data_IF_318691726976
#
_entry.id   IF_318691726976
#
_cell.length_a   1.000
_cell.length_b   1.000
_cell.length_c   1.000
_cell.angle_alpha   90.00
_cell.angle_beta   90.00
_cell.angle_gamma   90.00
#
_symmetry.space_group_name_H-M   'P 1'
#
loop_
_entity.id
_entity.type
_entity.pdbx_description
1 polymer ?
#
# COMPACT_ATOMS: atom_id res chain seq x y z
N UNK A 1 18.17 2.68 1.76
CA UNK A 1 15.92 2.35 2.19
C UNK A 1 15.79 3.55 3.27
N UNK A 2 14.74 4.54 2.97
CA UNK A 2 14.17 4.99 4.31
C UNK A 2 12.93 3.88 4.73
N UNK A 3 12.95 3.93 6.12
CA UNK A 3 11.90 3.39 6.89
C UNK A 3 10.68 4.57 7.10
N UNK A 4 9.42 4.10 6.57
CA UNK A 4 8.13 4.96 6.44
C UNK A 4 6.93 3.98 7.06
N UNK A 5 6.45 4.32 8.17
CA UNK A 5 5.09 3.57 8.92
C UNK A 5 4.09 4.36 8.27
N UNK A 6 3.25 3.22 8.06
CA UNK A 6 1.74 3.53 7.20
C UNK A 6 0.79 3.71 8.49
N UNK A 7 -0.45 4.57 8.57
CA UNK A 7 -1.12 5.06 9.62
C UNK A 7 -2.50 4.33 9.68
N UNK A 8 -2.16 3.33 8.50
CA UNK A 8 -3.44 2.34 8.79
C UNK A 8 -3.31 1.21 9.97
N UNK A 9 -1.84 1.13 10.10
CA UNK A 9 -1.51 0.22 10.97
C UNK A 9 -2.43 0.48 12.46
N UNK A 10 -2.47 2.06 12.31
CA UNK A 10 -3.22 2.10 13.67
C UNK A 10 -4.77 2.78 13.20
N UNK A 11 -5.20 2.45 12.67
CA UNK A 11 -6.35 3.01 12.28
C UNK A 11 -7.67 2.72 12.40
N UNK A 12 -7.54 1.64 13.66
CA UNK A 12 -9.08 0.73 14.07
C UNK A 12 -9.66 -0.21 13.22
N UNK A 13 -8.86 -0.44 11.98
CA UNK A 13 -9.20 -1.71 11.39
C UNK A 13 -8.85 -3.13 12.01
N UNK A 14 -9.93 -3.94 11.27
CA UNK A 14 -9.40 -5.31 11.95
C UNK A 14 -9.14 -5.64 13.38
N UNK A 15 -9.86 -5.23 14.09
CA UNK A 15 -9.74 -5.67 15.81
C UNK A 15 -8.04 -4.66 16.19
N UNK A 16 -7.91 -3.90 15.24
CA UNK A 16 -6.74 -2.82 16.05
C UNK A 16 -7.32 -1.71 16.45
N UNK A 17 -6.34 -1.63 17.79
CA UNK A 17 -7.06 -0.12 18.16
C UNK A 17 -6.30 1.20 17.41
N UNK A 18 -6.81 2.51 17.35
CA UNK A 18 -7.05 3.29 16.71
C UNK A 18 -5.71 4.53 17.31
N UNK A 19 -5.29 5.37 16.62
CA UNK A 19 -4.30 6.30 17.35
C UNK A 19 -4.67 7.92 16.47
N UNK A 20 -5.02 8.77 16.82
CA UNK A 20 -5.35 10.46 16.55
C UNK A 20 -4.08 10.36 15.83
N UNK A 21 -3.85 11.52 14.89
CA UNK A 21 -2.80 11.63 13.81
C UNK A 21 -1.43 12.19 14.71
N UNK A 22 -1.60 13.20 15.86
CA UNK A 22 -0.82 13.71 16.67
C UNK A 22 0.03 12.32 17.37
N UNK A 23 -0.60 11.52 17.98
CA UNK A 23 -0.33 10.15 18.85
C UNK A 23 0.28 9.42 17.84
N UNK A 24 0.33 9.40 16.80
CA UNK A 24 0.44 8.49 15.61
C UNK A 24 2.20 8.73 15.66
N UNK A 25 2.51 9.73 15.24
CA UNK A 25 3.06 10.66 14.75
C UNK A 25 4.40 10.76 15.66
N UNK A 26 4.00 11.04 17.39
CA UNK A 26 4.33 11.05 18.07
C UNK A 26 5.14 9.18 18.32
N UNK A 27 4.54 7.74 18.08
CA UNK A 27 4.54 6.80 18.03
C UNK A 27 5.71 6.58 17.25
N UNK A 28 5.53 6.65 15.72
CA UNK A 28 6.51 6.68 14.71
C UNK A 28 7.52 6.94 14.98
N UNK A 29 8.11 8.37 15.40
CA UNK A 29 8.97 8.58 16.39
C UNK A 29 9.71 7.46 17.24
N UNK A 30 9.13 7.35 18.02
CA UNK A 30 9.41 6.65 19.44
C UNK A 30 9.85 5.03 18.55
N UNK A 31 9.59 4.71 17.86
CA UNK A 31 9.43 3.39 17.13
C UNK A 31 10.79 3.28 16.17
N UNK A 32 11.11 4.63 15.94
CA UNK A 32 12.48 4.58 14.94
C UNK A 32 12.32 5.10 13.67
N UNK A 33 11.04 5.45 13.19
CA UNK A 33 11.18 5.70 11.58
C UNK A 33 11.20 7.03 10.97
N UNK A 34 11.59 7.05 10.31
CA UNK A 34 11.73 8.42 9.38
C UNK A 34 10.95 9.31 9.19
N UNK A 35 10.10 8.57 8.49
CA UNK A 35 8.84 9.48 7.83
C UNK A 35 7.78 8.47 7.90
N UNK A 36 6.39 8.61 7.60
CA UNK A 36 5.14 8.42 7.48
C UNK A 36 4.82 8.13 5.38
N UNK A 37 3.61 7.30 5.75
CA UNK A 37 2.71 6.55 5.17
C UNK A 37 1.13 6.96 5.53
N UNK A 38 0.69 8.21 4.81
CA UNK A 38 -0.66 8.74 5.58
C UNK A 38 -1.65 8.37 5.00
N UNK A 39 -3.05 7.18 5.64
CA UNK A 39 -4.06 6.81 5.02
C UNK A 39 -5.07 7.92 4.51
N UNK A 40 -4.90 8.05 2.84
CA UNK A 40 -5.73 9.17 2.29
C UNK A 40 -7.45 9.24 2.82
N UNK A 41 -7.49 8.55 3.58
CA UNK A 41 -9.06 7.97 3.64
C UNK A 41 -9.21 8.55 5.24
N UNK A 42 -10.67 8.57 5.69
CA UNK A 42 -11.34 8.23 7.65
C UNK A 42 -10.47 6.72 7.97
N UNK A 43 -9.92 7.04 9.14
CA UNK A 43 -10.04 8.37 10.24
C UNK A 43 -8.75 9.46 10.23
N UNK A 44 -8.00 9.54 9.11
CA UNK A 44 -6.31 9.85 8.68
C UNK A 44 -6.91 10.74 7.81
N UNK A 45 -6.44 11.03 6.55
CA UNK A 45 -6.53 11.97 5.93
C UNK A 45 -7.38 12.14 4.99
N UNK A 46 -8.71 12.24 5.77
CA UNK A 46 -9.86 12.16 4.49
C UNK A 46 -10.28 13.45 3.70
N UNK A 47 -9.84 13.89 2.40
CA UNK A 47 -9.94 14.89 1.92
C UNK A 47 -11.39 15.82 1.85
N UNK A 48 -12.14 14.66 2.47
CA UNK A 48 -13.84 15.45 3.06
C UNK A 48 -13.65 16.50 4.54
N UNK A 49 -12.44 15.95 4.90
CA UNK A 49 -12.37 16.20 6.41
C UNK A 49 -11.36 17.01 6.48
N UNK A 50 -10.17 17.32 5.50
CA UNK A 50 -9.28 18.53 5.44
C UNK A 50 -8.93 19.85 4.76
N UNK A 51 -9.14 20.51 6.08
CA UNK A 51 -9.05 22.23 5.32
C UNK A 51 -7.74 22.53 5.79
N UNK A 52 -7.13 23.12 4.77
CA UNK A 52 -6.14 23.87 4.88
C UNK A 52 -5.56 24.36 6.20
N UNK A 53 -5.71 24.50 7.01
CA UNK A 53 -5.89 25.30 8.47
C UNK A 53 -5.05 23.43 9.05
N UNK A 54 -6.03 22.74 9.37
CA UNK A 54 -5.64 21.43 9.52
C UNK A 54 -4.67 20.54 8.66
N UNK A 55 -4.69 21.24 7.69
CA UNK A 55 -2.90 20.66 6.83
C UNK A 55 -1.62 21.09 7.33
N UNK A 56 -2.09 22.63 7.78
CA UNK A 56 -0.56 23.22 8.29
C UNK A 56 -0.68 23.25 9.68
N UNK A 57 -1.73 22.53 10.31
CA UNK A 57 -1.51 22.04 11.32
C UNK A 57 -0.65 20.51 11.55
N UNK A 58 -1.21 19.36 10.38
CA UNK A 58 -0.66 18.20 10.48
C UNK A 58 0.73 18.54 9.94
N UNK A 59 1.12 19.41 9.23
CA UNK A 59 2.90 19.54 9.04
C UNK A 59 3.67 20.01 9.77
N UNK A 60 2.91 21.18 10.96
CA UNK A 60 3.54 21.17 12.11
C UNK A 60 3.61 20.43 12.94
N UNK A 61 2.91 19.24 13.16
CA UNK A 61 3.30 18.40 14.04
C UNK A 61 4.48 17.12 13.43
N UNK A 62 4.36 17.08 12.37
CA UNK A 62 5.30 16.31 11.50
C UNK A 62 6.64 16.77 11.74
N UNK A 63 6.97 18.70 11.92
CA UNK A 63 8.07 19.36 11.88
C UNK A 63 8.54 19.09 13.39
N UNK A 64 7.53 19.14 14.70
CA UNK A 64 7.80 18.77 15.79
C UNK A 64 8.26 17.26 16.06
N UNK A 65 7.72 16.49 15.47
CA UNK A 65 8.21 15.29 15.69
C UNK A 65 9.51 14.67 14.79
N UNK A 66 9.82 16.14 14.19
CA UNK A 66 11.32 15.62 13.44
C UNK A 66 10.89 14.02 12.57
N UNK A 67 10.01 14.29 12.03
CA UNK A 67 9.43 13.13 10.68
C UNK A 67 8.89 14.01 9.21
N UNK A 68 8.84 12.78 8.49
CA UNK A 68 8.59 13.75 7.10
C UNK A 68 7.04 12.86 6.64
N UNK A 69 6.18 13.37 5.51
CA UNK A 69 5.24 12.68 4.74
C UNK A 69 5.70 12.39 3.53
N UNK A 70 6.32 11.27 3.19
CA UNK A 70 6.56 10.94 2.32
C UNK A 70 5.37 10.57 1.06
N UNK A 71 4.38 9.70 1.73
CA UNK A 71 3.52 9.06 1.06
C UNK A 71 2.47 9.41 1.30
N UNK A 72 1.04 9.70 0.40
CA UNK A 72 -0.32 9.72 0.71
C UNK A 72 -0.46 8.03 0.13
N UNK A 73 -1.42 7.26 1.09
CA UNK A 73 -2.20 6.27 0.44
C UNK A 73 -3.42 6.69 0.05
N UNK A 74 -3.74 6.79 -1.88
CA UNK A 74 -5.21 6.62 -2.36
C UNK A 74 -5.84 5.36 -2.09
N UNK A 75 -7.10 5.03 -1.72
CA UNK A 75 -7.78 4.01 -2.01
C UNK A 75 -8.58 4.30 -3.36
N UNK A 76 -8.44 3.67 -4.32
CA UNK A 76 -8.62 3.96 -5.75
C UNK A 76 -9.31 2.20 -6.26
N UNK A 77 -10.66 2.13 -7.07
CA UNK A 77 -11.14 0.97 -7.14
C UNK A 77 -11.30 1.86 -8.87
N UNK A 78 -10.18 1.32 -9.91
CA UNK A 78 -10.47 1.77 -11.31
C UNK A 78 -11.49 1.23 -12.22
N UNK A 79 -12.16 -0.04 -11.75
CA UNK A 79 -12.74 -0.99 -12.46
C UNK A 79 -14.22 0.05 -13.20
N UNK A 80 -14.91 -0.62 -14.37
CA UNK A 80 -16.34 0.17 -15.00
C UNK A 80 -16.91 0.32 -14.03
N UNK A 81 -17.94 1.29 -14.11
CA UNK A 81 -18.42 1.61 -13.28
C UNK A 81 -19.86 0.50 -13.42
N UNK A 82 -21.18 0.15 -12.68
CA UNK A 82 -21.72 -1.01 -12.73
C UNK A 82 -23.32 -0.36 -13.24
N UNK A 83 -23.19 0.85 -13.20
CA UNK A 83 -23.94 2.21 -13.66
C UNK A 83 -23.56 2.87 -14.50
N UNK A 84 -23.42 3.20 -15.95
CA UNK A 84 -23.11 3.81 -16.43
C UNK A 84 -23.30 5.26 -16.83
N UNK A 85 -24.84 5.83 -15.65
CA UNK A 85 -25.13 7.12 -15.08
C UNK A 85 -24.35 7.60 -14.33
N UNK A 86 -23.40 7.07 -13.34
CA UNK A 86 -22.45 7.37 -11.93
C UNK A 86 -21.18 7.41 -13.09
N UNK A 87 -20.57 8.72 -12.40
CA UNK A 87 -19.45 8.98 -13.19
C UNK A 87 -18.44 8.84 -11.77
N UNK A 88 -18.57 7.22 -12.18
CA UNK A 88 -17.67 6.90 -10.95
C UNK A 88 -16.25 7.09 -11.18
N UNK A 89 -15.46 7.10 -12.57
CA UNK A 89 -14.30 7.16 -12.95
C UNK A 89 -13.92 8.58 -12.62
N UNK A 90 -15.01 9.46 -12.94
CA UNK A 90 -14.22 11.28 -12.46
C UNK A 90 -14.40 11.39 -11.21
N UNK A 91 -15.19 10.63 -9.80
CA UNK A 91 -15.22 10.77 -8.34
C UNK A 91 -13.61 9.89 -8.23
N UNK A 92 -13.14 8.98 -8.71
CA UNK A 92 -12.01 8.48 -8.37
C UNK A 92 -10.33 9.46 -8.88
N UNK A 93 -10.34 9.83 -9.95
CA UNK A 93 -9.65 10.85 -10.48
C UNK A 93 -9.65 12.24 -9.74
N UNK A 94 -11.02 12.77 -9.39
CA UNK A 94 -10.77 13.98 -8.54
C UNK A 94 -10.60 13.59 -6.86
N UNK A 95 -10.94 12.84 -6.20
CA UNK A 95 -9.97 11.60 -5.49
C UNK A 95 -8.67 11.83 -5.31
N UNK A 96 -8.27 11.25 -5.89
CA UNK A 96 -6.69 11.31 -6.45
C UNK A 96 -5.99 12.95 -6.64
N UNK A 97 -6.41 13.74 -7.43
CA UNK A 97 -6.12 15.01 -7.41
C UNK A 97 -6.52 15.89 -5.96
N UNK A 98 -7.32 15.63 -5.51
CA UNK A 98 -7.48 16.05 -3.80
C UNK A 98 -6.40 15.75 -2.74
N UNK A 99 -5.91 14.49 -3.01
CA UNK A 99 -5.00 13.83 -2.40
C UNK A 99 -3.45 14.47 -2.97
N UNK A 100 -3.33 14.69 -3.95
CA UNK A 100 -2.10 15.47 -4.74
C UNK A 100 -2.00 17.09 -4.10
N UNK A 101 -3.13 17.55 -4.25
CA UNK A 101 -2.86 18.80 -3.25
C UNK A 101 -2.44 18.86 -1.80
N UNK A 102 -3.28 17.70 -1.33
CA UNK A 102 -3.22 17.65 0.31
C UNK A 102 -1.50 17.08 0.10
N UNK A 103 -0.86 16.07 -0.60
CA UNK A 103 0.51 15.83 -0.74
C UNK A 103 1.36 16.92 -0.57
N UNK A 104 0.90 18.04 -1.73
CA UNK A 104 1.82 19.46 -1.66
C UNK A 104 2.06 19.61 -0.62
N UNK A 105 0.95 20.17 0.18
CA UNK A 105 0.91 20.77 1.47
C UNK A 105 1.75 20.08 2.70
N UNK A 106 1.59 18.95 2.60
CA UNK A 106 2.39 18.36 3.72
C UNK A 106 3.63 17.52 3.24
N UNK A 107 4.56 17.96 2.20
CA UNK A 107 5.30 17.89 1.46
C UNK A 107 6.15 16.29 1.32
N UNK A 108 4.55 15.85 1.08
CA UNK A 108 4.87 14.29 0.55
C UNK A 108 4.96 14.45 -1.15
N UNK A 109 5.87 13.27 -1.88
CA UNK A 109 5.72 13.30 -2.92
C UNK A 109 5.32 11.80 -4.10
N UNK A 110 4.99 11.30 -2.97
CA UNK A 110 4.31 10.05 -3.84
C UNK A 110 2.78 10.40 -3.39
N UNK A 111 2.18 9.62 -4.21
CA UNK A 111 0.28 9.23 -3.90
C UNK A 111 0.58 7.62 -4.73
N UNK A 112 -0.17 7.05 -3.80
CA UNK A 112 -0.33 4.90 -4.21
C UNK A 112 -1.29 5.09 -4.16
N UNK A 113 -1.77 4.76 -5.34
CA UNK A 113 -2.77 3.79 -5.83
C UNK A 113 -3.03 2.74 -6.06
N UNK A 114 -4.07 2.02 -6.53
CA UNK A 114 -4.46 0.70 -6.61
C UNK A 114 -5.29 0.89 -8.56
N UNK A 115 -5.22 -0.49 -8.59
CA UNK A 115 -5.54 -0.72 -10.10
C UNK A 115 -6.83 -1.00 -10.32
N UNK A 116 -7.61 -1.99 -10.97
CA UNK A 116 -9.22 -2.02 -10.74
C UNK A 116 -9.25 -3.70 -10.70
N UNK A 117 -10.38 -4.55 -10.49
CA UNK A 117 -11.36 -5.39 -9.74
C UNK A 117 -11.64 -5.94 -11.44
N UNK A 118 -11.62 -7.57 -12.03
CA UNK A 118 -12.54 -8.04 -12.70
C UNK A 118 -13.84 -7.66 -12.36
N UNK A 119 -14.57 -7.05 -13.82
CA UNK A 119 -16.21 -6.99 -13.54
C UNK A 119 -17.35 -7.90 -14.45
N UNK A 120 -17.94 -8.26 -13.57
CA UNK A 120 -18.71 -9.16 -14.84
C UNK A 120 -19.56 -7.87 -16.08
N UNK A 121 -19.50 -8.75 -17.29
CA UNK A 121 -19.99 -7.77 -18.26
C UNK A 121 -18.81 -7.43 -19.26
N UNK A 122 -17.99 -7.34 -18.51
CA UNK A 122 -16.41 -6.47 -19.03
C UNK A 122 -15.68 -7.47 -19.63
N UNK A 123 -15.10 -7.13 -20.66
CA UNK A 123 -13.81 -8.06 -21.33
C UNK A 123 -12.35 -7.73 -20.28
N UNK A 124 -11.02 -8.40 -20.04
CA UNK A 124 -10.29 -8.22 -19.37
C UNK A 124 -9.59 -7.10 -20.34
N UNK A 125 -9.29 -6.79 -22.00
CA UNK A 125 -9.16 -5.60 -22.38
C UNK A 125 -9.96 -4.39 -22.15
N UNK A 126 -10.87 -4.73 -22.08
CA UNK A 126 -11.54 -3.34 -21.97
C UNK A 126 -11.40 -2.79 -20.60
N UNK A 127 -11.42 -3.52 -19.49
CA UNK A 127 -10.99 -3.13 -17.95
C UNK A 127 -9.52 -3.23 -17.77
N UNK A 128 -8.42 -3.14 -19.17
CA UNK A 128 -7.04 -2.95 -18.94
C UNK A 128 -7.07 -1.35 -19.74
N UNK A 129 -7.86 -1.15 -20.67
CA UNK A 129 -7.80 0.03 -21.98
C UNK A 129 -8.34 1.15 -20.60
N UNK A 130 -9.48 0.87 -19.65
CA UNK A 130 -10.35 2.07 -18.59
C UNK A 130 -9.26 2.30 -17.96
N UNK A 131 -8.60 1.01 -17.03
CA UNK A 131 -7.41 1.05 -16.38
C UNK A 131 -6.13 2.31 -16.82
N UNK A 132 -5.77 2.03 -17.84
CA UNK A 132 -4.60 2.83 -18.51
C UNK A 132 -4.93 4.15 -18.52
N UNK A 133 -6.40 4.43 -18.87
CA UNK A 133 -6.95 6.05 -19.70
C UNK A 133 -6.96 6.48 -17.73
N UNK A 134 -7.67 6.24 -17.18
CA UNK A 134 -7.34 6.42 -15.69
C UNK A 134 -6.49 7.06 -15.16
N UNK A 135 -5.12 6.03 -15.06
CA UNK A 135 -4.06 6.32 -14.46
C UNK A 135 -3.62 7.19 -15.53
N UNK A 136 -3.57 7.43 -16.68
CA UNK A 136 -2.69 9.02 -17.20
C UNK A 136 -3.64 9.86 -16.89
N UNK A 137 -4.75 10.02 -16.48
CA UNK A 137 -5.20 11.30 -16.47
C UNK A 137 -5.01 11.42 -14.87
N UNK A 138 -4.97 10.37 -14.14
CA UNK A 138 -4.28 10.82 -12.70
C UNK A 138 -3.03 11.15 -12.47
N UNK A 139 -1.98 10.57 -13.79
CA UNK A 139 -0.80 11.40 -13.96
C UNK A 139 -0.64 12.95 -13.92
N UNK A 140 -1.49 13.15 -15.13
CA UNK A 140 -1.64 14.41 -15.74
C UNK A 140 -1.62 15.42 -14.65
N UNK A 141 -2.75 15.04 -14.16
CA UNK A 141 -3.21 16.44 -13.01
C UNK A 141 -2.50 16.25 -12.08
N UNK A 142 -1.77 14.96 -11.69
CA UNK A 142 -0.88 15.01 -10.59
C UNK A 142 0.57 15.42 -11.08
N UNK A 143 0.78 15.97 -12.05
CA UNK A 143 1.82 16.65 -12.38
C UNK A 143 2.06 18.29 -12.15
N UNK A 144 0.68 18.94 -11.63
CA UNK A 144 0.25 19.80 -11.56
C UNK A 144 0.99 20.14 -9.36
N UNK A 145 0.97 19.33 -9.12
CA UNK A 145 1.15 19.16 -7.96
C UNK A 145 2.71 19.00 -7.48
N UNK A 146 3.20 18.55 -8.46
CA UNK A 146 4.80 17.48 -8.16
C UNK A 146 4.87 16.11 -7.80
N UNK A 147 4.01 15.53 -7.56
CA UNK A 147 3.76 14.26 -7.25
C UNK A 147 3.96 12.92 -8.21
N UNK A 148 4.43 11.68 -7.74
CA UNK A 148 4.54 11.05 -8.38
C UNK A 148 2.95 9.66 -8.35
N UNK A 149 2.45 9.38 -9.08
CA UNK A 149 1.91 8.34 -9.09
C UNK A 149 2.44 7.14 -8.92
N UNK A 150 2.07 6.24 -7.88
CA UNK A 150 2.57 4.96 -7.67
C UNK A 150 1.73 3.91 -7.68
N UNK A 151 1.51 3.13 -8.83
CA UNK A 151 0.78 1.84 -8.68
C UNK A 151 1.16 0.56 -7.48
N UNK A 152 0.67 0.66 -6.59
CA UNK A 152 1.01 -1.22 -6.19
C UNK A 152 0.04 -2.14 -6.87
N UNK A 153 1.11 -3.33 -6.41
CA UNK A 153 0.42 -4.38 -7.43
C UNK A 153 -0.65 -5.12 -6.43
N UNK A 154 -1.63 -4.38 -6.64
CA UNK A 154 -2.50 -5.21 -5.79
C UNK A 154 -4.05 -4.83 -6.55
N UNK A 155 -5.34 -5.60 -6.43
CA UNK A 155 -6.28 -5.79 -7.19
C UNK A 155 -5.75 -6.70 -8.32
N UNK A 156 -7.08 -6.45 -9.29
CA UNK A 156 -6.61 -7.69 -10.34
C UNK A 156 -5.60 -7.49 -11.32
N UNK A 157 -5.99 -6.66 -12.24
CA UNK A 157 -5.24 -5.59 -13.16
C UNK A 157 -4.06 -4.96 -12.76
N UNK A 158 -2.96 -6.00 -13.76
CA UNK A 158 -1.92 -5.54 -13.46
C UNK A 158 -0.71 -6.13 -12.64
N UNK A 159 -1.85 -7.23 -11.84
CA UNK A 159 -0.82 -7.51 -10.64
C UNK A 159 0.40 -8.32 -10.65
N UNK A 160 0.61 -9.44 -11.79
CA UNK A 160 1.55 -9.94 -12.25
C UNK A 160 2.97 -9.13 -12.60
N UNK A 161 3.91 -9.11 -12.17
CA UNK A 161 5.10 -8.21 -12.63
C UNK A 161 5.65 -8.20 -14.24
N UNK A 162 4.91 -8.70 -14.93
CA UNK A 162 5.55 -9.02 -16.45
C UNK A 162 4.26 -7.81 -17.05
N UNK A 163 3.02 -8.21 -16.54
CA UNK A 163 1.57 -7.05 -16.53
C UNK A 163 1.88 -5.80 -16.07
N UNK A 164 2.47 -5.57 -15.15
CA UNK A 164 2.50 -4.17 -14.03
C UNK A 164 3.37 -3.68 -15.09
N UNK A 165 4.83 -4.19 -15.58
CA UNK A 165 5.51 -3.67 -16.53
C UNK A 165 5.15 -3.17 -17.81
N UNK A 166 4.00 -3.81 -17.97
CA UNK A 166 2.96 -3.85 -19.41
C UNK A 166 2.12 -2.52 -19.01
N UNK A 167 1.65 -2.90 -18.37
CA UNK A 167 0.73 -1.73 -17.76
C UNK A 167 1.77 -0.02 -17.60
N UNK A 168 2.73 -0.18 -17.11
CA UNK A 168 3.48 0.69 -16.77
C UNK A 168 3.75 1.75 -18.27
N UNK A 169 4.33 0.78 -19.13
CA UNK A 169 4.49 1.43 -20.71
C UNK A 169 3.19 1.72 -21.00
N UNK A 170 1.91 1.14 -21.27
CA UNK A 170 0.81 1.56 -21.88
C UNK A 170 0.41 2.63 -20.72
N UNK A 171 1.03 3.56 -19.81
CA UNK A 171 0.28 4.61 -19.62
C UNK A 171 1.24 5.63 -19.92
N UNK A 172 2.89 5.22 -20.40
CA UNK A 172 3.61 6.22 -20.45
C UNK A 172 3.87 7.72 -20.39
N UNK A 173 3.37 7.96 -19.06
CA UNK A 173 3.93 8.60 -18.01
C UNK A 173 5.06 8.64 -17.42
N UNK A 174 5.83 10.01 -16.97
CA UNK A 174 7.23 10.10 -16.66
C UNK A 174 6.89 9.86 -14.92
N UNK A 175 5.80 10.34 -14.01
CA UNK A 175 5.92 10.23 -13.24
C UNK A 175 4.84 9.22 -12.51
N UNK A 176 4.17 8.42 -13.27
CA UNK A 176 3.86 7.01 -13.01
C UNK A 176 4.88 5.93 -12.60
N UNK A 177 5.08 5.33 -11.53
CA UNK A 177 6.01 4.60 -11.05
C UNK A 177 5.30 3.61 -10.22
N UNK A 178 5.91 2.27 -9.46
CA UNK A 178 4.91 1.40 -8.63
C UNK A 178 5.73 1.73 -7.55
N UNK A 179 4.29 1.36 -7.07
CA UNK A 179 4.37 0.49 -4.99
C UNK A 179 4.48 -0.66 -5.06
N UNK A 180 5.66 -1.50 -5.12
CA UNK A 180 5.63 -2.89 -5.14
C UNK A 180 5.82 -3.34 -3.48
N UNK A 181 5.02 -4.71 -3.54
CA UNK A 181 4.77 -5.42 -2.11
C UNK A 181 4.96 -7.25 -3.20
N UNK A 182 5.74 -7.45 -1.30
CA UNK A 182 6.00 -9.25 -2.22
C UNK A 182 4.75 -9.89 -1.44
N UNK A 183 3.72 -9.76 -0.80
CA UNK A 183 2.63 -10.35 -0.07
C UNK A 183 1.60 -11.32 -1.92
N UNK A 184 1.24 -10.44 -2.58
CA UNK A 184 0.75 -10.84 -3.56
C UNK A 184 1.11 -11.95 -4.62
N UNK A 185 2.75 -11.37 -4.88
CA UNK A 185 3.46 -12.02 -5.62
C UNK A 185 3.80 -13.56 -4.89
N UNK A 186 3.84 -13.42 -3.13
CA UNK A 186 4.56 -14.18 -2.97
C UNK A 186 3.43 -15.55 -2.63
N UNK A 187 1.80 -15.11 -2.86
CA UNK A 187 0.73 -15.90 -2.73
C UNK A 187 0.15 -16.50 -4.25
N UNK A 188 1.26 -16.07 -4.93
CA UNK A 188 1.34 -16.44 -6.71
C UNK A 188 2.24 -17.56 -7.13
N UNK A 189 3.27 -17.63 -6.19
CA UNK A 189 4.39 -18.43 -6.20
C UNK A 189 5.49 -17.46 -7.09
N UNK A 190 5.42 -16.11 -7.74
CA UNK A 190 6.77 -15.66 -8.42
C UNK A 190 7.80 -15.79 -7.51
N UNK A 191 8.85 -15.92 -8.30
CA UNK A 191 10.14 -15.47 -7.77
C UNK A 191 10.34 -14.22 -7.08
N UNK A 192 10.36 -13.98 -5.76
CA UNK A 192 10.43 -12.54 -5.33
C UNK A 192 11.77 -11.71 -5.52
N UNK A 193 12.86 -12.61 -5.66
CA UNK A 193 14.12 -11.67 -5.79
C UNK A 193 13.90 -11.62 -7.57
N UNK A 194 13.45 -12.15 -8.27
CA UNK A 194 13.83 -12.24 -9.80
C UNK A 194 12.62 -10.63 -10.09
N UNK A 195 11.45 -10.65 -9.75
CA UNK A 195 10.41 -10.40 -9.82
C UNK A 195 10.95 -8.66 -9.15
N UNK A 196 11.35 -8.72 -7.43
CA UNK A 196 11.59 -7.46 -7.42
C UNK A 196 13.32 -6.57 -8.44
N UNK A 197 13.90 -7.31 -8.68
CA UNK A 197 14.78 -6.91 -8.93
C UNK A 197 14.68 -6.47 -10.81
N UNK A 198 13.36 -6.75 -11.25
CA UNK A 198 13.13 -6.44 -12.44
C UNK A 198 12.00 -5.60 -12.42
N UNK A 199 11.37 -5.26 -11.32
CA UNK A 199 10.60 -3.80 -11.02
C UNK A 199 11.48 -2.82 -10.26
N UNK A 200 12.28 -3.18 -9.60
CA UNK A 200 13.22 -1.76 -8.84
C UNK A 200 13.67 -0.48 -9.81
N UNK A 201 13.77 -0.68 -10.57
CA UNK A 201 13.71 0.87 -11.90
C UNK A 201 13.17 1.18 -11.91
N UNK A 202 11.68 0.79 -11.28
CA UNK A 202 10.59 1.95 -11.40
C UNK A 202 9.52 2.08 -10.44
N UNK A 203 10.30 1.31 -9.44
CA UNK A 203 9.70 1.10 -7.99
C UNK A 203 10.08 2.17 -7.16
N UNK A 204 9.41 2.96 -6.22
CA UNK A 204 9.48 4.22 -5.58
C UNK A 204 9.39 3.95 -3.95
N UNK A 205 8.08 3.32 -4.06
CA UNK A 205 7.99 2.41 -2.68
C UNK A 205 7.89 0.87 -2.33
N UNK A 206 7.70 0.53 -1.27
CA UNK A 206 7.70 -0.69 -1.18
C UNK A 206 6.63 -1.10 -0.04
N UNK A 207 5.41 -1.59 0.26
CA UNK A 207 4.33 -1.85 0.90
C UNK A 207 4.46 -3.06 1.74
N UNK A 208 5.15 -3.56 3.43
CA UNK A 208 6.02 -4.54 3.78
C UNK A 208 4.74 -5.03 4.91
N UNK A 209 4.31 -6.41 4.96
CA UNK A 209 3.87 -7.30 6.26
C UNK A 209 4.13 -8.52 5.86
N UNK A 210 3.70 -9.33 7.03
CA UNK A 210 4.68 -10.90 6.80
C UNK A 210 3.33 -11.38 7.41
N UNK A 211 2.89 -12.57 6.91
CA UNK A 211 1.67 -13.42 6.80
C UNK A 211 2.13 -15.09 7.10
N UNK A 212 1.29 -15.46 8.01
CA UNK A 212 0.62 -17.38 8.23
C UNK A 212 -0.01 -17.15 7.13
N UNK A 213 -0.27 -18.60 6.80
CA UNK A 213 -1.31 -19.12 6.14
C UNK A 213 -2.18 -20.11 7.01
N UNK A 214 -3.28 -20.37 7.11
CA UNK A 214 -4.21 -21.15 7.69
C UNK A 214 -5.09 -21.43 6.88
N UNK A 215 -4.77 -22.50 6.80
CA UNK A 215 -6.54 -23.85 6.41
C UNK A 215 -7.51 -23.36 6.69
N UNK A 216 -8.76 -23.34 5.90
CA UNK A 216 -10.00 -22.96 6.13
C UNK A 216 -10.72 -24.37 6.04
N UNK A 217 -11.53 -24.91 6.48
CA UNK A 217 -11.99 -26.06 6.52
C UNK A 217 -13.86 -25.88 6.90
N UNK A 218 -14.61 -26.45 6.14
CA UNK A 218 -16.31 -26.18 6.09
C UNK A 218 -16.45 -28.04 6.27
N UNK A 219 -17.42 -28.00 7.64
CA UNK A 219 -17.61 -29.30 8.17
C UNK A 219 -18.81 -29.63 7.22
N UNK A 220 -19.18 -30.69 7.25
CA UNK A 220 -20.08 -31.65 6.68
C UNK A 220 -20.80 -32.89 7.30
N UNK A 221 -21.92 -31.80 8.01
CA UNK A 221 -22.46 -33.13 9.26
C UNK A 221 -23.52 -34.36 8.33
N UNK A 222 -23.35 -34.51 6.85
CA UNK A 222 -23.73 -35.25 6.59
C UNK A 222 -22.99 -36.70 6.31
N UNK A 223 -21.72 -36.66 6.40
CA UNK A 223 -20.63 -37.20 6.38
C UNK A 223 -19.67 -37.20 7.68
N UNK A 224 -20.12 -36.68 8.43
CA UNK A 224 -19.43 -36.23 9.52
C UNK A 224 -17.84 -35.99 9.50
N UNK A 225 -17.37 -34.95 8.28
CA UNK A 225 -16.13 -34.94 8.06
C UNK A 225 -15.97 -33.30 7.45
N UNK A 226 -14.97 -32.99 7.29
CA UNK A 226 -14.22 -31.66 6.43
C UNK A 226 -13.80 -31.29 4.96
N UNK A 227 -14.43 -30.89 4.26
CA UNK A 227 -14.41 -30.12 3.34
C UNK A 227 -13.19 -29.10 3.61
N UNK A 228 -11.81 -29.19 2.93
CA UNK A 228 -11.12 -28.02 2.41
C UNK A 228 -11.38 -26.85 1.29
N UNK A 229 -11.39 -25.92 2.30
CA UNK A 229 -12.00 -24.33 1.16
C UNK A 229 -10.55 -23.50 0.90
N UNK A 230 -10.63 -23.30 -0.46
CA UNK A 230 -9.82 -22.18 -0.70
C UNK A 230 -10.40 -20.85 -1.14
N UNK A 231 -9.71 -19.77 -0.96
CA UNK A 231 -8.02 -20.03 -0.50
C UNK A 231 -8.20 -20.11 0.87
N UNK A 232 -6.87 -20.44 1.02
CA UNK A 232 -6.21 -20.14 2.90
C UNK A 232 -6.68 -18.80 3.15
N UNK A 233 -6.57 -18.73 4.44
CA UNK A 233 -6.76 -17.02 4.90
C UNK A 233 -5.48 -17.05 5.29
N UNK A 234 -5.07 -15.50 5.46
CA UNK A 234 -4.00 -15.10 5.86
C UNK A 234 -3.77 -14.46 7.44
N UNK A 235 -3.07 -14.02 8.26
CA UNK A 235 -2.89 -13.66 9.54
C UNK A 235 -1.69 -13.03 9.42
N UNK A 236 -1.71 -11.96 9.78
CA UNK A 236 -0.03 -10.80 10.25
C UNK A 236 0.53 -11.60 11.63
N UNK A 237 1.55 -11.88 11.32
CA UNK A 237 2.97 -12.18 12.23
C UNK A 237 3.85 -10.84 12.15
N UNK A 238 4.91 -11.39 13.31
CA UNK A 238 5.88 -10.39 13.57
C UNK A 238 6.88 -10.48 12.09
N UNK A 239 7.44 -9.45 11.66
CA UNK A 239 8.25 -9.60 10.40
C UNK A 239 9.47 -10.50 10.20
N UNK A 240 9.02 -11.44 9.64
CA UNK A 240 10.40 -12.83 9.53
C UNK A 240 10.19 -13.79 9.91
N UNK A 241 8.63 -13.65 10.50
CA UNK A 241 8.44 -15.53 10.85
C UNK A 241 7.29 -15.60 9.97
N UNK A 242 6.97 -15.20 8.91
CA UNK A 242 5.80 -15.72 8.32
C UNK A 242 6.71 -16.21 6.53
N UNK A 243 5.34 -16.66 5.97
CA UNK A 243 5.72 -17.33 4.93
C UNK A 243 6.33 -16.53 3.63
N UNK A 244 6.66 -15.60 3.52
CA UNK A 244 7.39 -14.21 2.77
C UNK A 244 8.80 -14.22 2.65
N UNK A 245 9.16 -14.30 1.28
CA UNK A 245 11.01 -14.64 1.28
C UNK A 245 11.53 -13.38 0.94
N UNK A 246 11.39 -12.09 2.43
CA UNK A 246 11.64 -10.41 2.59
C UNK A 246 13.10 -10.87 2.02
N UNK A 247 13.85 -12.07 2.55
CA UNK A 247 15.64 -11.60 2.31
C UNK A 247 15.81 -11.77 0.40
N UNK A 248 15.42 -12.53 0.10
CA UNK A 248 15.50 -12.45 -1.64
C UNK A 248 14.69 -11.44 -2.06
N UNK A 249 13.51 -10.66 -1.45
CA UNK A 249 12.75 -9.72 -1.79
C UNK A 249 13.44 -8.76 -2.11
N UNK A 250 14.12 -8.04 -0.73
CA UNK A 250 14.93 -7.32 -0.69
C UNK A 250 16.01 -7.03 -1.35
N UNK A 251 16.78 -8.49 -1.45
CA UNK A 251 17.85 -8.55 -2.16
C UNK A 251 17.57 -7.79 -3.57
N UNK A 252 17.13 -8.39 -4.46
CA UNK A 252 16.62 -8.59 -5.52
C UNK A 252 16.03 -6.73 -5.87
N UNK A 253 15.46 -6.29 -4.72
CA UNK A 253 15.29 -4.45 -4.95
C UNK A 253 16.50 -4.37 -4.66
N UNK A 254 17.43 -4.40 -3.70
CA UNK A 254 19.11 -3.57 -3.79
C UNK A 254 19.66 -4.12 -4.80
N UNK A 255 19.34 -5.03 -5.53
CA UNK A 255 20.55 -5.48 -6.81
C UNK A 255 19.53 -5.03 -8.42
N UNK A 256 18.44 -4.31 -8.30
CA UNK A 256 17.84 -3.64 -8.73
C UNK A 256 18.38 -2.52 -9.29
N UNK A 257 18.44 -1.88 -7.81
CA UNK A 257 19.15 -0.38 -7.82
C UNK A 257 18.06 0.31 -6.78
N UNK A 258 17.49 -0.25 -6.60
CA UNK A 258 16.05 0.66 -6.08
C UNK A 258 16.79 1.17 -4.09
N UNK A 259 16.25 2.83 -4.04
CA UNK A 259 16.49 3.11 -2.80
C UNK A 259 15.44 3.87 -2.47
N UNK A 260 14.41 3.68 -2.38
CA UNK A 260 13.16 4.53 -1.86
C UNK A 260 12.51 4.37 -0.86
N UNK A 261 11.15 4.20 -0.74
CA UNK A 261 10.84 4.48 0.81
C UNK A 261 10.51 3.05 1.26
N UNK A 262 10.58 1.95 2.03
CA UNK A 262 10.11 0.99 2.42
C UNK A 262 9.36 0.88 3.82
N UNK A 263 8.26 1.13 3.53
CA UNK A 263 6.67 1.22 4.08
C UNK A 263 6.65 -0.21 4.92
N UNK A 264 6.33 -0.05 6.15
CA UNK A 264 5.81 -0.97 6.95
C UNK A 264 4.31 -0.77 7.34
N UNK A 265 3.45 -1.95 7.07
CA UNK A 265 1.83 -2.10 7.65
C UNK A 265 1.24 -3.21 8.03
N UNK A 266 0.28 -3.18 9.03
CA UNK A 266 -0.59 -4.04 9.72
C UNK A 266 -1.94 -3.90 8.63
N UNK A 267 -2.03 -4.29 8.02
CA UNK A 267 -3.84 -4.63 7.22
C UNK A 267 -4.72 -5.96 6.86
N UNK A 268 -4.08 -6.87 8.64
CA UNK A 268 -4.63 -7.59 8.71
C UNK A 268 -5.36 -8.19 9.84
N UNK A 269 -6.25 -9.23 10.52
CA UNK A 269 -5.89 -9.66 11.76
C UNK A 269 -4.67 -10.11 12.35
N UNK A 270 -4.59 -9.88 13.44
CA UNK A 270 -2.91 -10.00 14.01
C UNK A 270 -2.83 -11.22 15.04
N UNK A 271 -1.89 -11.82 14.89
CA UNK A 271 -1.93 -12.53 16.27
C UNK A 271 -1.33 -11.98 17.43
N UNK A 272 -2.03 -12.06 18.12
CA UNK A 272 -1.64 -11.85 19.79
C UNK A 272 -3.01 -10.60 20.06
N UNK A 273 -3.56 -9.97 18.96
CA UNK A 273 -4.10 -9.10 19.17
C UNK A 273 -3.85 -7.60 18.27
N UNK A 274 -4.90 -7.02 18.44
CA UNK A 274 -4.65 -5.45 17.58
C UNK A 274 -4.39 -4.18 18.79
N UNK A 275 -4.03 -4.60 20.12
CA UNK A 275 -4.16 -3.67 21.02
C UNK A 275 -2.46 -3.13 20.69
N UNK A 276 -2.56 -1.99 21.36
CA UNK A 276 -1.59 -0.98 21.08
C UNK A 276 0.19 -1.61 21.17
N UNK A 277 -0.05 -1.77 22.40
CA UNK A 277 1.34 -2.53 23.03
C UNK A 277 2.10 -3.81 21.73
N UNK A 278 1.25 -4.21 21.13
CA UNK A 278 1.31 -5.37 20.32
C UNK A 278 1.23 -4.77 19.02
N UNK A 279 0.65 -4.04 18.61
CA UNK A 279 0.95 -3.16 17.29
C UNK A 279 2.63 -2.13 17.31
N UNK A 280 2.85 -1.81 18.41
CA UNK A 280 4.57 -1.36 18.68
C UNK A 280 5.11 -2.09 18.43
N UNK A 281 4.94 -3.58 18.93
CA UNK A 281 6.12 -4.99 18.99
C UNK A 281 6.27 -5.12 17.80
N UNK A 282 5.14 -5.42 17.15
CA UNK A 282 4.93 -5.50 15.13
C UNK A 282 5.72 -4.61 14.82
N UNK A 283 5.14 -3.15 14.94
CA UNK A 283 6.29 -2.18 13.99
C UNK A 283 7.86 -1.97 14.37
N UNK A 284 7.84 -2.20 15.70
CA UNK A 284 9.58 -2.21 16.35
C UNK A 284 10.75 -3.33 15.56
N UNK A 285 9.59 -4.71 15.46
CA UNK A 285 10.23 -5.86 15.02
C UNK A 285 10.82 -5.50 13.51
N UNK A 286 10.17 -4.57 12.69
CA UNK A 286 10.31 -4.47 11.48
C UNK A 286 11.10 -3.93 11.05
N UNK A 287 11.45 -2.66 12.24
CA UNK A 287 12.56 -1.64 11.87
C UNK A 287 13.95 -2.82 12.73
N UNK A 288 13.90 -3.34 13.54
CA UNK A 288 15.10 -4.24 13.97
C UNK A 288 15.37 -4.92 13.09
N UNK A 289 14.61 -5.64 12.06
CA UNK A 289 14.83 -6.58 11.07
C UNK A 289 15.34 -5.91 9.81
N UNK A 290 15.00 -4.72 9.43
CA UNK A 290 15.68 -3.79 8.57
C UNK A 290 16.90 -3.73 8.66
N UNK A 291 16.89 -3.17 9.85
CA UNK A 291 18.90 -2.93 10.34
C UNK A 291 19.83 -4.01 10.37
N UNK A 292 19.25 -5.56 10.93
CA UNK A 292 19.86 -6.48 11.10
C UNK A 292 20.35 -6.77 9.46
N UNK A 293 19.06 -6.69 8.46
CA UNK A 293 19.60 -7.05 6.96
C UNK A 293 20.56 -5.92 6.58
N UNK A 294 20.76 -4.45 6.82
CA UNK A 294 21.89 -3.44 6.34
C UNK A 294 20.96 -2.92 5.19
N UNK A 295 19.48 -2.92 5.17
CA UNK A 295 18.95 -2.27 4.06
C UNK A 295 18.56 -0.93 4.53
N UNK A 296 18.88 -0.32 5.49
CA UNK A 296 18.65 1.26 5.85
C UNK A 296 20.24 1.96 6.00
#
# INVERSE_FOLDING_TARGET
MQLSLFSISYGGFWGQDALSLDAFFAKAKELGYDSVMLAGKRPHVSPLDTSEDNLQEMRRQLEQHGLRCDVLAGYTDLSPARAAEVPYLEMQIAYVESLSRIARTLGAGVIRVFTSYEVAGHSPAAIWDHTVKSLQEMCDRGTAYGVTIAIQNHHDTGVHSDALLELLGDIDRPNCKLGCDAWSPALRGEDLYTMAKKLAPHTVITTNADYVRLPRYHYQPECINYRRTEPDMVRAVPFGEGFIDYPSFFKGLQDGGFDGIANYEMCSPIRGGGNIENLDKYARTYVDWMHTQRLT
#
